data_IF_127000505486
#
_entry.id   IF_127000505486
#
_cell.length_a   1.000
_cell.length_b   1.000
_cell.length_c   1.000
_cell.angle_alpha   90.00
_cell.angle_beta   90.00
_cell.angle_gamma   90.00
#
_symmetry.space_group_name_H-M   'P 1'
#
loop_
_entity.id
_entity.type
_entity.pdbx_description
1 polymer ?
#
# COMPACT_ATOMS: atom_id res chain seq x y z
N UNK A 1 23.38 6.88 -17.61
CA UNK A 1 24.67 5.98 -18.12
C UNK A 1 25.08 4.72 -16.31
N UNK A 2 24.34 3.75 -16.20
CA UNK A 2 24.31 2.64 -14.90
C UNK A 2 25.72 2.69 -14.46
N UNK A 3 26.49 3.03 -13.42
CA UNK A 3 27.70 3.02 -12.48
C UNK A 3 27.58 1.59 -12.62
N UNK A 4 28.36 0.24 -13.52
CA UNK A 4 28.23 -0.98 -13.24
C UNK A 4 29.04 -1.20 -12.11
N UNK A 5 30.18 -0.08 -11.53
CA UNK A 5 30.38 -0.76 -10.15
C UNK A 5 29.70 -0.41 -8.92
N UNK A 6 28.85 0.66 -8.89
CA UNK A 6 27.66 0.60 -8.01
C UNK A 6 27.19 -0.13 -8.18
N UNK A 7 26.46 -0.64 -8.82
CA UNK A 7 25.35 -1.64 -9.10
C UNK A 7 25.73 -3.09 -8.54
N UNK A 8 27.15 -3.18 -8.89
CA UNK A 8 27.64 -4.81 -8.21
C UNK A 8 27.80 -4.40 -6.85
N UNK A 9 28.40 -3.46 -6.07
CA UNK A 9 28.32 -2.67 -4.62
C UNK A 9 27.00 -2.64 -4.39
N UNK A 10 25.66 -2.03 -4.36
CA UNK A 10 24.61 -2.34 -3.97
C UNK A 10 23.95 -3.86 -4.10
N UNK A 11 24.38 -4.82 -5.28
CA UNK A 11 24.08 -5.92 -6.08
C UNK A 11 22.74 -5.93 -6.52
N UNK A 12 22.21 -4.35 -7.34
CA UNK A 12 20.89 -4.55 -7.74
C UNK A 12 21.24 -3.05 -8.59
N UNK A 13 20.56 -3.58 -9.92
CA UNK A 13 20.06 -2.44 -10.72
C UNK A 13 18.91 -1.95 -10.39
N UNK A 14 18.10 -0.47 -10.42
CA UNK A 14 16.69 0.34 -10.61
C UNK A 14 16.82 0.36 -9.18
N UNK A 15 15.39 0.58 -8.65
CA UNK A 15 14.81 1.15 -7.59
C UNK A 15 14.66 2.94 -7.94
N UNK A 16 13.89 3.29 -6.45
CA UNK A 16 14.09 4.59 -6.61
C UNK A 16 15.28 5.52 -6.53
N UNK A 17 15.63 6.63 -7.45
CA UNK A 17 16.35 7.61 -7.65
C UNK A 17 16.05 8.93 -7.44
N UNK A 18 16.23 9.36 -5.71
CA UNK A 18 16.16 10.68 -5.78
C UNK A 18 16.98 11.90 -6.21
N UNK A 19 18.14 11.19 -7.19
CA UNK A 19 19.09 12.71 -7.69
C UNK A 19 18.32 13.03 -8.97
N UNK A 20 16.88 12.69 -9.63
CA UNK A 20 15.83 13.48 -10.05
C UNK A 20 14.55 13.04 -9.84
N UNK A 21 13.81 13.60 -8.89
CA UNK A 21 12.07 13.66 -8.76
C UNK A 21 11.10 14.83 -9.19
N UNK A 22 10.32 14.20 -9.15
CA UNK A 22 9.14 14.92 -9.83
C UNK A 22 8.43 15.18 -8.67
N UNK A 23 8.26 16.67 -8.37
CA UNK A 23 7.32 17.67 -7.32
C UNK A 23 6.20 17.43 -7.95
N UNK A 24 5.69 16.67 -7.20
CA UNK A 24 4.01 16.72 -6.96
C UNK A 24 3.27 17.44 -6.09
N UNK A 25 2.13 18.13 -6.91
CA UNK A 25 1.23 19.21 -6.13
C UNK A 25 0.00 18.94 -6.63
N UNK A 26 -0.60 18.32 -5.24
CA UNK A 26 -2.25 18.02 -5.62
C UNK A 26 -2.87 18.88 -4.61
N UNK A 27 -4.66 19.23 -5.18
CA UNK A 27 -5.36 19.81 -4.35
C UNK A 27 -6.60 19.05 -4.12
N UNK A 28 -6.15 18.75 -2.52
CA UNK A 28 -7.78 18.11 -1.82
C UNK A 28 -8.38 19.00 -1.32
N UNK A 29 -9.71 19.68 -2.25
CA UNK A 29 -10.51 20.31 -1.52
C UNK A 29 -9.59 21.92 -1.07
N UNK A 30 -9.73 21.93 0.12
CA UNK A 30 -9.34 22.78 1.14
C UNK A 30 -7.62 23.29 1.43
N UNK A 31 -7.13 22.02 0.58
CA UNK A 31 -6.09 21.57 1.39
C UNK A 31 -5.02 21.30 0.03
N UNK A 32 -3.37 21.77 0.22
CA UNK A 32 -2.65 21.25 -0.79
C UNK A 32 -2.06 20.13 -0.02
N UNK A 33 -1.58 18.57 -1.05
CA UNK A 33 -0.51 17.87 -0.96
C UNK A 33 0.39 17.90 -1.71
N UNK A 34 2.06 18.02 -1.06
CA UNK A 34 3.69 18.45 -1.78
C UNK A 34 3.71 16.87 -1.58
N UNK A 35 4.65 16.37 -2.63
CA UNK A 35 5.13 15.36 -2.30
C UNK A 35 6.19 14.70 -3.28
N UNK A 36 7.70 14.46 -3.14
CA UNK A 36 8.60 14.16 -3.96
C UNK A 36 8.64 12.86 -3.88
N UNK A 37 8.32 12.17 -5.38
CA UNK A 37 9.00 10.96 -5.68
C UNK A 37 9.23 10.72 -6.81
N UNK A 38 10.66 9.83 -6.88
CA UNK A 38 11.56 9.70 -7.83
C UNK A 38 10.37 9.22 -9.39
N UNK A 39 11.14 9.29 -10.14
CA UNK A 39 10.88 8.79 -11.42
C UNK A 39 10.33 7.27 -11.61
N UNK A 40 9.59 6.71 -12.25
CA UNK A 40 9.46 5.43 -12.63
C UNK A 40 10.33 4.76 -13.38
N UNK A 41 11.32 3.87 -12.72
CA UNK A 41 12.04 3.16 -13.39
C UNK A 41 11.69 2.01 -14.19
N UNK A 42 10.10 1.87 -14.52
CA UNK A 42 9.36 0.77 -15.15
C UNK A 42 8.62 1.93 -16.30
N UNK A 43 8.68 1.73 -17.38
CA UNK A 43 7.87 1.75 -18.94
C UNK A 43 6.41 1.50 -18.96
N UNK A 44 5.71 2.93 -18.24
CA UNK A 44 4.25 2.55 -18.09
C UNK A 44 3.83 3.38 -19.34
N UNK A 45 2.42 3.14 -19.57
CA UNK A 45 1.80 4.60 -20.52
C UNK A 45 1.43 5.50 -19.52
N UNK A 46 2.29 6.70 -20.17
CA UNK A 46 1.90 8.34 -19.47
C UNK A 46 0.38 8.11 -19.21
N UNK A 47 0.10 8.39 -17.83
CA UNK A 47 -1.23 8.66 -17.33
C UNK A 47 -1.30 10.65 -16.49
N UNK A 48 -2.46 11.03 -17.59
CA UNK A 48 -2.40 12.45 -16.76
C UNK A 48 -3.01 11.94 -15.26
N UNK A 49 -2.44 12.87 -14.65
CA UNK A 49 -2.39 13.06 -12.98
C UNK A 49 -3.88 13.79 -12.78
N UNK A 50 -4.52 13.79 -12.20
CA UNK A 50 -5.69 14.78 -11.95
C UNK A 50 -4.95 15.50 -10.57
N UNK A 51 -5.36 16.83 -11.08
CA UNK A 51 -4.65 17.49 -9.84
C UNK A 51 -5.57 18.18 -8.58
N UNK A 52 -7.16 17.86 -8.75
CA UNK A 52 -8.07 18.50 -8.11
C UNK A 52 -8.66 16.75 -7.65
N UNK A 53 -9.00 17.10 -6.61
CA UNK A 53 -9.87 15.91 -5.57
C UNK A 53 -10.50 16.57 -4.49
N UNK A 54 -11.80 16.50 -4.52
CA UNK A 54 -12.87 17.04 -3.42
C UNK A 54 -13.14 16.18 -2.54
N UNK A 55 -12.43 15.74 -1.81
CA UNK A 55 -12.36 14.92 -0.82
C UNK A 55 -13.54 14.35 0.24
N UNK A 56 -14.44 15.77 0.59
CA UNK A 56 -15.40 15.52 1.18
C UNK A 56 -16.52 15.58 0.32
N UNK A 57 -16.94 15.20 -1.28
CA UNK A 57 -17.63 15.03 -1.92
C UNK A 57 -18.05 13.35 -2.14
N UNK A 58 -19.12 12.81 -1.28
CA UNK A 58 -19.21 11.83 -1.31
C UNK A 58 -20.16 11.33 -2.77
N UNK A 59 -20.33 12.37 -3.81
CA UNK A 59 -21.07 11.69 -5.36
C UNK A 59 -19.79 11.50 -6.47
N UNK A 60 -18.87 12.51 -5.68
CA UNK A 60 -17.49 12.22 -6.79
C UNK A 60 -16.60 11.26 -6.27
N UNK A 61 -16.52 10.99 -4.85
CA UNK A 61 -15.89 9.48 -4.79
C UNK A 61 -16.47 8.35 -5.22
N UNK A 62 -18.05 8.48 -5.09
CA UNK A 62 -19.02 7.25 -5.36
C UNK A 62 -18.32 6.94 -7.19
N UNK A 63 -18.68 8.03 -7.94
CA UNK A 63 -18.28 8.20 -9.09
C UNK A 63 -16.74 7.75 -9.65
N UNK A 64 -15.61 8.11 -8.96
CA UNK A 64 -14.09 7.95 -9.33
C UNK A 64 -13.69 6.90 -8.11
N UNK A 65 -14.79 6.30 -7.69
CA UNK A 65 -14.20 5.10 -6.78
C UNK A 65 -13.50 3.91 -7.34
N UNK A 66 -12.62 3.45 -7.10
CA UNK A 66 -12.01 1.78 -7.25
C UNK A 66 -11.79 0.96 -6.43
N UNK A 67 -12.62 -0.80 -6.40
CA UNK A 67 -12.70 -1.36 -5.30
C UNK A 67 -11.77 -2.07 -5.91
N UNK A 68 -10.82 -2.67 -4.97
CA UNK A 68 -10.24 -3.97 -4.98
C UNK A 68 -9.94 -4.57 -3.77
N UNK A 69 -10.29 -5.57 -3.57
CA UNK A 69 -10.23 -6.54 -2.39
C UNK A 69 -10.81 -5.85 -1.31
N UNK A 70 -10.63 -5.55 -0.56
CA UNK A 70 -11.22 -5.25 1.14
C UNK A 70 -10.96 -3.51 0.89
N UNK A 71 -10.48 -2.44 -0.25
CA UNK A 71 -10.14 -1.23 -0.30
C UNK A 71 -11.28 -0.75 -1.47
N UNK A 72 -12.07 -0.04 -0.98
CA UNK A 72 -12.55 1.27 -2.03
C UNK A 72 -12.09 2.67 -1.78
N UNK A 73 -11.43 3.04 -2.54
CA UNK A 73 -10.71 4.21 -2.78
C UNK A 73 -10.95 4.91 -4.10
N UNK A 74 -10.37 6.63 -3.76
CA UNK A 74 -9.93 6.80 -5.34
C UNK A 74 -8.51 6.98 -5.41
N UNK A 75 -7.88 7.05 -6.45
CA UNK A 75 -6.61 6.47 -6.82
C UNK A 75 -5.95 8.24 -7.20
N UNK A 76 -5.00 8.45 -6.84
CA UNK A 76 -4.24 9.79 -6.32
C UNK A 76 -2.42 9.78 -8.33
N UNK A 77 -1.91 9.15 -7.12
CA UNK A 77 -0.51 8.55 -8.11
C UNK A 77 -0.17 7.41 -7.67
N UNK A 78 0.63 6.17 -8.76
CA UNK A 78 1.21 5.35 -8.33
C UNK A 78 2.87 5.60 -8.83
N UNK A 79 3.46 5.49 -8.18
CA UNK A 79 5.15 5.05 -9.08
C UNK A 79 5.39 4.36 -8.70
N UNK A 80 6.33 3.41 -10.10
CA UNK A 80 6.49 1.83 -9.22
C UNK A 80 7.84 1.40 -10.01
N UNK A 81 8.74 0.91 -9.41
CA UNK A 81 10.33 0.81 -9.34
C UNK A 81 10.53 -0.92 -9.33
N UNK A 82 11.41 -1.58 -10.51
CA UNK A 82 12.26 -2.42 -10.29
C UNK A 82 13.06 -2.34 -10.09
N UNK A 83 13.28 -3.35 -8.84
CA UNK A 83 15.20 -3.81 -8.84
C UNK A 83 15.12 -5.56 -10.11
N UNK A 84 16.24 -4.96 -10.68
CA UNK A 84 17.01 -5.88 -11.38
C UNK A 84 18.45 -6.33 -10.77
N UNK A 85 18.65 -7.81 -11.03
CA UNK A 85 20.23 -8.61 -10.16
C UNK A 85 21.55 -7.26 -11.57
N UNK A 86 22.36 -7.13 -11.49
CA UNK A 86 23.42 -6.24 -11.55
C UNK A 86 23.61 -7.29 -13.00
N UNK A 87 23.99 -8.42 -13.02
CA UNK A 87 24.25 -9.16 -14.05
C UNK A 87 23.05 -10.08 -13.84
N UNK A 88 22.33 -10.19 -15.40
CA UNK A 88 21.21 -11.61 -15.67
C UNK A 88 21.91 -12.78 -15.83
N UNK A 89 22.65 -13.59 -15.12
CA UNK A 89 22.80 -14.85 -15.05
C UNK A 89 21.65 -15.71 -15.12
N UNK A 90 20.92 -16.17 -16.44
CA UNK A 90 19.88 -17.60 -16.70
C UNK A 90 18.89 -16.93 -15.50
N UNK A 91 17.51 -17.68 -16.11
CA UNK A 91 16.33 -17.16 -15.61
C UNK A 91 15.96 -17.94 -13.78
N UNK A 92 16.93 -18.24 -13.27
CA UNK A 92 16.72 -17.68 -11.84
C UNK A 92 17.13 -16.96 -11.36
N UNK A 93 17.14 -15.41 -11.91
CA UNK A 93 17.44 -14.15 -11.68
C UNK A 93 16.85 -13.46 -10.03
N UNK A 94 17.17 -12.71 -9.32
CA UNK A 94 15.82 -12.75 -8.50
C UNK A 94 15.34 -10.86 -8.82
N UNK A 95 14.27 -10.48 -9.06
CA UNK A 95 13.56 -9.19 -9.17
C UNK A 95 12.61 -9.07 -7.98
N UNK A 96 13.29 -7.37 -7.30
CA UNK A 96 12.33 -6.56 -6.31
C UNK A 96 11.15 -5.62 -7.33
N UNK A 97 10.49 -5.87 -6.89
CA UNK A 97 9.15 -4.57 -7.22
C UNK A 97 9.03 -4.06 -5.99
N UNK A 98 8.79 -2.38 -6.33
CA UNK A 98 8.44 -1.53 -4.85
C UNK A 98 7.39 -0.45 -5.91
N UNK A 99 6.62 0.08 -5.12
CA UNK A 99 5.28 0.70 -5.33
C UNK A 99 5.01 1.16 -4.33
N UNK A 100 5.07 2.63 -5.09
CA UNK A 100 4.05 3.84 -3.84
C UNK A 100 2.53 4.29 -4.84
N UNK A 101 1.82 3.95 -4.30
CA UNK A 101 0.08 4.93 -4.59
C UNK A 101 -0.84 5.42 -3.17
N UNK A 102 -0.31 6.68 -3.68
CA UNK A 102 -1.22 7.88 -3.00
C UNK A 102 -3.25 7.79 -3.42
N UNK A 103 -3.32 7.48 -2.51
CA UNK A 103 -5.34 6.93 -2.91
C UNK A 103 -6.18 7.99 -1.72
N UNK A 104 -7.30 8.40 -1.66
CA UNK A 104 -8.58 9.23 -1.02
C UNK A 104 -9.26 7.80 -0.48
N UNK A 105 -9.59 7.52 0.42
CA UNK A 105 -10.39 6.66 1.06
C UNK A 105 -11.90 7.74 1.85
N UNK A 106 -13.07 7.31 2.10
CA UNK A 106 -14.40 7.41 2.32
C UNK A 106 -14.96 6.12 3.33
N UNK A 107 -15.42 6.73 4.42
CA UNK A 107 -16.12 6.07 5.20
C UNK A 107 -16.96 6.74 6.22
N UNK A 108 -18.04 6.05 6.25
CA UNK A 108 -19.13 6.68 7.22
C UNK A 108 -19.64 6.35 8.53
N UNK A 109 -18.60 5.03 8.79
CA UNK A 109 -18.84 3.74 9.64
C UNK A 109 -18.61 4.08 10.61
N UNK A 110 -17.49 5.21 10.78
CA UNK A 110 -16.35 5.97 12.12
C UNK A 110 -16.16 7.09 12.25
N UNK A 111 -15.77 7.63 13.05
CA UNK A 111 -15.27 9.21 13.14
C UNK A 111 -13.92 9.06 12.63
N UNK A 112 -13.26 9.48 11.17
CA UNK A 112 -12.33 9.07 10.86
C UNK A 112 -11.19 10.07 11.41
N UNK A 113 -10.90 11.26 12.41
CA UNK A 113 -10.44 11.83 13.11
C UNK A 113 -10.25 11.47 14.35
N UNK A 114 -10.97 10.34 14.96
CA UNK A 114 -10.62 9.55 16.23
C UNK A 114 -9.92 8.29 15.53
N UNK A 115 -8.36 8.91 15.66
CA UNK A 115 -7.09 7.78 15.20
C UNK A 115 -7.14 6.70 15.78
N UNK A 116 -7.79 6.38 17.37
CA UNK A 116 -8.41 4.86 17.80
C UNK A 116 -9.26 4.03 17.01
N UNK A 117 -10.41 4.97 16.50
CA UNK A 117 -11.61 4.37 15.25
C UNK A 117 -10.95 4.20 14.09
N UNK A 118 -10.11 4.73 13.67
CA UNK A 118 -8.93 4.74 12.15
C UNK A 118 -8.14 3.65 12.29
N UNK A 119 -7.57 3.37 13.53
CA UNK A 119 -6.77 2.18 13.78
C UNK A 119 -7.62 0.61 14.02
N UNK A 120 -9.03 0.96 14.04
CA UNK A 120 -9.16 -0.27 14.55
C UNK A 120 -10.11 -0.25 13.26
N UNK A 121 -10.68 0.29 12.75
CA UNK A 121 -11.41 0.41 11.64
C UNK A 121 -10.52 -0.31 10.42
N UNK A 122 -9.43 0.05 10.08
CA UNK A 122 -8.51 -0.31 8.82
C UNK A 122 -8.58 -1.98 8.65
N UNK A 123 -8.13 -2.64 10.72
CA UNK A 123 -7.88 -3.44 10.83
C UNK A 123 -9.55 -4.33 10.58
N UNK A 124 -10.25 -3.72 10.89
CA UNK A 124 -11.67 -4.66 10.99
C UNK A 124 -12.01 -4.88 9.76
N UNK A 125 -11.40 -4.03 8.53
CA UNK A 125 -12.32 -3.99 7.48
C UNK A 125 -11.28 -5.04 6.36
N UNK A 126 -10.01 -5.39 6.93
CA UNK A 126 -9.56 -6.51 6.18
C UNK A 126 -10.06 -7.75 6.48
N UNK A 127 -10.34 -7.79 8.08
CA UNK A 127 -10.66 -9.12 8.79
C UNK A 127 -12.12 -9.04 8.12
N UNK A 128 -12.90 -8.07 8.29
CA UNK A 128 -14.35 -9.04 7.83
C UNK A 128 -14.72 -9.00 6.14
N UNK A 129 -13.59 -8.91 5.40
CA UNK A 129 -13.60 -8.93 4.24
C UNK A 129 -13.21 -10.85 4.13
N UNK A 130 -11.97 -10.61 4.75
CA UNK A 130 -12.27 -12.11 4.63
C UNK A 130 -12.80 -13.56 5.28
N UNK A 131 -13.24 -12.81 6.22
CA UNK A 131 -14.04 -13.74 7.52
C UNK A 131 -15.37 -13.53 7.11
N UNK A 132 -16.07 -12.62 6.24
CA UNK A 132 -17.34 -12.31 5.94
C UNK A 132 -17.98 -13.25 5.30
N UNK A 133 -19.57 -13.73 5.04
CA UNK A 133 -19.91 -14.76 4.38
C UNK A 133 -19.55 -15.41 2.92
N UNK A 134 -19.23 -14.57 2.27
CA UNK A 134 -18.06 -14.75 1.13
C UNK A 134 -16.22 -14.94 0.98
N UNK A 135 -15.99 -14.65 1.96
CA UNK A 135 -14.42 -14.27 2.33
C UNK A 135 -13.67 -16.11 2.55
N UNK A 136 -12.64 -15.63 1.53
CA UNK A 136 -11.84 -16.36 1.35
C UNK A 136 -11.64 -17.49 2.75
N UNK A 137 -11.40 -16.94 3.76
CA UNK A 137 -11.18 -17.86 5.18
C UNK A 137 -12.69 -18.71 5.67
N UNK A 138 -13.84 -17.94 5.33
CA UNK A 138 -14.45 -18.88 5.47
C UNK A 138 -14.77 -19.98 5.00
N UNK A 139 -14.59 -19.63 3.28
CA UNK A 139 -14.76 -20.97 2.28
C UNK A 139 -13.45 -21.54 2.59
N UNK A 140 -12.55 -21.49 3.15
CA UNK A 140 -11.46 -22.08 3.89
C UNK A 140 -11.78 -23.75 5.08
N UNK A 141 -12.48 -22.19 5.75
CA UNK A 141 -13.34 -23.16 6.70
C UNK A 141 -14.00 -23.88 6.67
N UNK A 142 -14.99 -23.63 5.50
CA UNK A 142 -15.93 -24.95 5.08
C UNK A 142 -15.23 -25.86 4.77
N UNK A 143 -14.79 -25.81 3.68
CA UNK A 143 -13.71 -27.16 3.17
C UNK A 143 -12.92 -27.56 3.70
N UNK A 144 -12.38 -27.20 5.40
CA UNK A 144 -11.69 -28.08 5.97
C UNK A 144 -12.84 -28.83 7.01
N UNK A 145 -13.91 -27.95 7.05
CA UNK A 145 -14.80 -28.80 8.32
C UNK A 145 -15.54 -30.25 7.44
N UNK A 146 -15.53 -29.97 5.98
CA UNK A 146 -16.02 -31.23 5.10
C UNK A 146 -14.81 -32.19 4.80
N UNK A 147 -13.34 -31.78 4.31
CA UNK A 147 -12.51 -32.56 4.75
C UNK A 147 -12.63 -33.60 6.06
N UNK A 148 -12.89 -32.73 7.25
CA UNK A 148 -13.02 -33.34 8.40
C UNK A 148 -13.58 -34.79 8.32
N UNK A 149 -14.86 -34.14 8.45
CA UNK A 149 -16.27 -35.12 8.00
C UNK A 149 -15.76 -36.42 7.10
N UNK A 150 -15.21 -36.63 6.16
CA UNK A 150 -14.86 -37.22 5.56
C UNK A 150 -13.52 -38.23 5.80
N UNK A 151 -13.35 -37.89 6.85
CA UNK A 151 -11.45 -38.38 7.23
C UNK A 151 -12.63 -39.92 8.11
N UNK A 152 -11.87 -40.83 7.99
CA UNK A 152 -12.09 -42.24 8.91
C UNK A 152 -11.79 -41.34 10.63
N UNK A 153 -10.68 -40.94 10.85
CA UNK A 153 -11.14 -40.15 12.20
C UNK A 153 -10.88 -38.91 12.22
N UNK A 154 -12.32 -37.84 11.90
CA UNK A 154 -12.46 -36.79 11.85
C UNK A 154 -11.86 -35.94 13.68
N UNK A 155 -11.44 -34.75 12.57
CA UNK A 155 -11.18 -33.51 13.99
C UNK A 155 -12.23 -33.33 14.09
N UNK A 156 -12.22 -33.25 15.28
CA UNK A 156 -13.25 -32.64 16.54
C UNK A 156 -12.48 -31.22 17.51
N UNK A 157 -13.18 -30.55 18.13
CA UNK A 157 -12.99 -29.46 19.13
C UNK A 157 -12.02 -28.61 19.02
N UNK A 158 -10.98 -28.43 19.72
CA UNK A 158 -10.22 -28.18 19.50
C UNK A 158 -8.73 -28.24 18.37
N UNK A 159 -8.95 -29.74 17.74
CA UNK A 159 -8.05 -29.99 16.84
C UNK A 159 -8.57 -29.62 15.88
N UNK A 160 -10.10 -29.07 15.67
CA UNK A 160 -10.62 -28.92 14.21
C UNK A 160 -10.03 -27.49 13.98
N UNK A 161 -10.04 -26.58 14.95
CA UNK A 161 -9.96 -25.38 15.28
C UNK A 161 -8.28 -24.93 15.16
N UNK A 162 -7.85 -25.84 15.55
CA UNK A 162 -6.09 -26.13 15.15
C UNK A 162 -5.79 -25.80 14.12
N UNK A 163 -6.52 -26.97 13.56
CA UNK A 163 -6.04 -27.16 11.76
C UNK A 163 -6.97 -26.08 11.02
N UNK A 164 -7.92 -25.56 11.35
CA UNK A 164 -7.94 -24.55 10.42
C UNK A 164 -7.38 -23.36 10.78
N UNK A 165 -6.85 -22.79 12.00
CA UNK A 165 -6.22 -21.64 12.33
C UNK A 165 -5.03 -22.05 11.12
N UNK A 166 -4.41 -23.10 10.93
CA UNK A 166 -2.83 -24.13 10.54
C UNK A 166 -3.35 -23.67 9.11
N UNK A 167 -4.15 -23.77 8.44
CA UNK A 167 -4.58 -23.49 6.96
C UNK A 167 -5.03 -21.79 6.52
N UNK A 168 -5.16 -21.69 7.82
CA UNK A 168 -5.52 -19.91 7.16
C UNK A 168 -4.44 -19.63 7.52
N UNK A 169 -2.98 -19.48 7.79
CA UNK A 169 -1.64 -18.87 8.35
C UNK A 169 -0.93 -19.47 6.83
N UNK A 170 -1.24 -20.89 6.61
CA UNK A 170 -0.57 -21.17 5.18
C UNK A 170 -0.97 -20.62 4.29
N UNK A 171 -2.35 -20.69 3.51
CA UNK A 171 -3.05 -20.66 2.55
C UNK A 171 -4.17 -19.28 2.91
N UNK A 172 -4.52 -19.10 3.79
CA UNK A 172 -5.80 -17.96 3.92
C UNK A 172 -5.05 -16.75 3.88
N UNK A 173 -5.56 -15.89 4.61
CA UNK A 173 -5.37 -14.41 5.23
C UNK A 173 -5.23 -14.26 6.96
N UNK A 174 -4.49 -14.34 7.32
CA UNK A 174 -4.31 -14.34 8.95
C UNK A 174 -4.47 -12.89 9.29
N UNK A 175 -4.97 -12.98 10.67
CA UNK A 175 -5.45 -11.63 11.29
C UNK A 175 -4.18 -10.91 11.20
N UNK A 176 -4.09 -9.53 11.09
CA UNK A 176 -3.05 -9.03 11.11
C UNK A 176 -2.90 -8.45 12.19
N UNK A 177 -1.29 -7.63 12.81
CA UNK A 177 -1.10 -7.00 14.04
C UNK A 177 -1.66 -5.84 14.28
N UNK A 178 -2.40 -5.13 15.20
CA UNK A 178 -2.94 -4.30 15.02
C UNK A 178 -2.20 -3.24 14.66
N UNK A 179 -2.99 -2.03 14.07
CA UNK A 179 -2.80 -0.87 13.68
C UNK A 179 -2.02 0.46 14.46
N UNK A 180 -1.31 0.84 14.22
CA UNK A 180 0.22 1.76 14.91
C UNK A 180 0.44 3.32 14.76
N UNK A 181 0.07 4.38 16.22
CA UNK A 181 0.51 4.76 15.67
C UNK A 181 1.71 5.76 15.26
N UNK A 182 2.00 6.26 13.99
CA UNK A 182 3.32 6.66 14.11
C UNK A 182 3.61 8.42 13.45
N UNK A 183 4.53 8.97 14.19
CA UNK A 183 4.88 10.33 13.86
C UNK A 183 5.89 10.61 12.64
N UNK A 184 5.42 11.01 11.81
CA UNK A 184 6.43 11.82 10.48
C UNK A 184 5.99 13.60 10.69
N UNK A 185 6.62 13.93 9.87
CA UNK A 185 6.88 15.38 9.79
C UNK A 185 5.68 15.73 10.57
N UNK A 186 5.73 15.68 11.89
CA UNK A 186 4.83 16.22 13.17
C UNK A 186 3.08 16.26 13.24
N UNK A 187 3.21 14.91 11.69
CA UNK A 187 1.70 14.50 11.95
C UNK A 187 1.66 13.37 12.51
N UNK A 188 0.70 12.77 13.18
CA UNK A 188 0.13 11.23 13.90
C UNK A 188 -0.77 10.51 12.35
N UNK A 189 0.07 9.84 12.04
CA UNK A 189 -0.19 8.82 10.89
C UNK A 189 -0.77 7.48 11.78
N UNK A 190 -1.72 6.63 11.30
CA UNK A 190 -1.96 5.31 11.53
C UNK A 190 -1.49 4.36 10.70
N UNK A 191 -0.66 3.98 11.09
CA UNK A 191 0.36 2.20 10.15
C UNK A 191 -0.66 1.24 10.44
N UNK A 192 -0.27 -0.08 8.99
CA UNK A 192 -0.78 -0.85 9.48
C UNK A 192 -0.02 -1.73 8.24
N UNK A 193 0.52 -2.83 8.36
CA UNK A 193 1.15 -3.77 7.20
C UNK A 193 0.27 -4.71 7.18
N UNK A 194 0.17 -5.19 5.68
CA UNK A 194 -0.17 -6.72 5.51
C UNK A 194 1.05 -7.46 4.81
N UNK A 195 1.23 -8.47 5.75
CA UNK A 195 2.00 -9.59 5.45
C UNK A 195 1.76 -10.83 5.89
N UNK A 196 1.93 -11.90 5.04
CA UNK A 196 1.77 -13.07 5.68
C UNK A 196 2.86 -13.95 5.69
N UNK A 197 3.04 -14.48 6.89
CA UNK A 197 4.32 -15.63 7.70
C UNK A 197 5.20 -16.19 6.36
N UNK A 198 4.29 -17.07 5.68
CA UNK A 198 4.84 -17.48 4.72
C UNK A 198 5.52 -16.87 3.31
N UNK A 199 4.71 -15.28 3.23
CA UNK A 199 5.19 -14.66 2.06
C UNK A 199 6.44 -13.80 2.37
N UNK A 200 7.25 -13.42 1.37
CA UNK A 200 8.35 -12.30 1.79
C UNK A 200 7.83 -11.06 1.24
N UNK A 201 7.00 -11.04 0.41
CA UNK A 201 6.14 -9.71 -0.02
C UNK A 201 5.18 -9.20 1.47
N UNK A 202 5.40 -7.78 1.07
CA UNK A 202 4.38 -6.70 2.48
C UNK A 202 3.98 -5.82 1.43
N UNK A 203 2.75 -5.07 2.79
CA UNK A 203 1.94 -3.97 2.01
C UNK A 203 2.10 -2.99 3.16
N UNK A 204 2.25 -1.91 3.26
CA UNK A 204 2.81 -0.79 4.38
C UNK A 204 1.53 0.02 4.15
N UNK A 205 0.91 0.42 4.71
CA UNK A 205 0.09 1.47 4.57
C UNK A 205 0.06 2.27 5.72
N UNK A 206 -0.01 3.91 5.30
CA UNK A 206 -0.21 5.48 6.13
C UNK A 206 -1.58 5.95 5.66
N UNK A 207 -2.28 5.87 6.89
CA UNK A 207 -3.60 6.66 6.41
C UNK A 207 -3.64 8.23 8.07
N UNK A 208 -3.53 9.18 6.88
CA UNK A 208 -3.86 10.49 7.55
C UNK A 208 -5.22 11.36 7.30
N UNK A 209 -5.95 11.24 8.69
CA UNK A 209 -6.98 11.33 8.98
C UNK A 209 -7.30 12.81 8.10
N UNK A 210 -8.38 13.28 7.14
CA UNK A 210 -8.47 14.53 5.78
C UNK A 210 -9.74 15.39 7.01
N UNK A 211 -10.58 14.80 6.89
CA UNK A 211 -12.21 15.25 7.88
C UNK A 211 -12.42 14.12 8.42
N UNK A 212 -14.23 13.83 8.98
CA UNK A 212 -14.68 13.31 9.78
C UNK A 212 -14.71 12.07 9.08
N UNK A 213 -14.70 11.62 7.77
CA UNK A 213 -15.49 10.84 6.89
C UNK A 213 -14.07 10.49 5.81
N UNK A 214 -13.17 11.37 5.67
CA UNK A 214 -11.82 10.59 4.69
C UNK A 214 -10.40 10.95 5.25
N UNK A 215 -10.08 9.93 4.93
CA UNK A 215 -8.49 9.84 4.98
C UNK A 215 -7.59 9.79 3.61
N UNK A 216 -6.52 10.43 3.40
CA UNK A 216 -5.55 10.11 2.90
C UNK A 216 -4.85 8.65 3.20
N UNK A 217 -4.59 7.65 2.22
CA UNK A 217 -3.85 6.57 2.46
C UNK A 217 -2.97 6.54 1.81
N UNK A 218 -1.52 6.15 2.13
CA UNK A 218 -0.49 5.70 1.41
C UNK A 218 0.26 4.38 1.28
N UNK A 219 0.11 3.44 0.15
CA UNK A 219 -0.25 2.64 0.35
C UNK A 219 1.82 2.05 -0.45
N UNK A 220 2.61 0.99 0.18
CA UNK A 220 3.72 0.88 -0.52
C UNK A 220 3.29 -0.60 -0.67
N UNK A 221 3.93 -0.90 -1.60
CA UNK A 221 3.99 -2.78 -1.72
C UNK A 221 5.29 -2.69 -2.39
N UNK A 222 6.22 -3.72 -1.23
CA UNK A 222 7.50 -4.55 -1.29
C UNK A 222 6.89 -5.58 -1.90
N UNK A 223 7.26 -6.10 -2.96
CA UNK A 223 7.09 -7.27 -4.11
C UNK A 223 8.39 -7.94 -3.99
N UNK A 224 8.88 -9.42 -3.85
CA UNK A 224 9.56 -9.96 -4.32
C UNK A 224 9.20 -11.40 -5.05
N UNK A 225 10.19 -11.87 -5.97
CA UNK A 225 9.45 -12.56 -7.40
C UNK A 225 10.53 -13.99 -6.66
N UNK A 226 11.10 -14.16 -6.00
CA UNK A 226 11.39 -15.16 -5.26
C UNK A 226 12.30 -14.92 -3.85
N UNK A 227 11.54 -15.55 -3.05
CA UNK A 227 12.04 -15.98 -2.11
C UNK A 227 13.34 -16.41 -1.05
N UNK A 228 13.65 -17.59 -1.89
CA UNK A 228 15.19 -17.86 -1.20
C UNK A 228 16.54 -17.40 -1.92
N UNK A 229 16.51 -15.90 -1.98
CA UNK A 229 17.40 -15.35 -2.64
C UNK A 229 17.95 -14.35 -1.25
N UNK A 230 18.72 -13.61 -0.96
CA UNK A 230 19.29 -12.25 -0.15
C UNK A 230 18.94 -10.95 -0.79
N UNK A 231 17.99 -10.39 -0.32
CA UNK A 231 17.22 -9.32 -0.69
C UNK A 231 18.17 -7.90 -0.44
N UNK A 232 19.20 -7.72 -1.02
CA UNK A 232 20.04 -6.40 -0.63
C UNK A 232 19.39 -4.83 -1.25
N UNK A 233 18.44 -5.41 -2.08
CA UNK A 233 17.34 -4.35 -2.55
C UNK A 233 16.36 -3.77 -1.06
N UNK A 234 15.79 -4.78 -0.16
CA UNK A 234 14.93 -4.13 0.70
C UNK A 234 15.22 -3.31 1.41
N UNK A 235 16.69 -3.30 1.97
CA UNK A 235 16.90 -2.43 2.82
C UNK A 235 16.62 -1.12 2.35
N UNK A 236 17.12 -0.89 0.85
CA UNK A 236 16.90 0.32 -0.09
C UNK A 236 15.93 0.78 -0.27
N UNK A 237 14.59 -0.10 -0.71
CA UNK A 237 12.77 0.19 -0.81
C UNK A 237 12.58 0.59 0.21
N UNK A 238 12.66 0.12 1.49
CA UNK A 238 12.73 0.72 3.40
C UNK A 238 13.25 2.09 3.11
N UNK A 239 14.24 2.29 2.58
CA UNK A 239 14.94 3.52 3.22
C UNK A 239 13.77 4.83 2.27
N UNK A 240 13.92 4.17 1.03
CA UNK A 240 13.13 4.75 -0.06
C UNK A 240 11.62 5.15 0.29
N UNK A 241 10.68 4.59 1.00
CA UNK A 241 9.56 4.16 1.50
C UNK A 241 9.76 5.72 2.83
N UNK A 242 10.56 6.00 3.28
CA UNK A 242 10.67 6.31 4.68
C UNK A 242 10.65 8.00 3.70
N UNK A 243 11.84 8.05 3.18
CA UNK A 243 12.21 9.47 2.46
C UNK A 243 10.82 9.87 1.82
N UNK A 244 9.54 9.15 0.90
CA UNK A 244 8.69 9.65 0.33
C UNK A 244 7.67 10.06 1.68
N UNK A 245 7.89 8.94 2.42
CA UNK A 245 7.07 9.72 3.92
C UNK A 245 7.32 10.46 3.92
N UNK A 246 8.38 11.40 4.49
CA UNK A 246 9.36 12.27 4.78
C UNK A 246 9.29 13.81 3.89
N UNK A 247 8.96 13.00 2.40
CA UNK A 247 8.83 14.83 1.71
C UNK A 247 6.86 14.58 1.60
N UNK A 248 6.33 13.99 1.72
CA UNK A 248 4.57 14.30 2.01
C UNK A 248 4.38 15.42 2.62
N UNK A 249 4.17 16.57 2.63
CA UNK A 249 3.47 17.60 3.30
C UNK A 249 1.83 18.16 2.79
N UNK A 250 1.17 18.29 3.84
CA UNK A 250 0.15 18.73 3.88
C UNK A 250 0.13 19.96 4.24
N UNK A 251 -0.49 21.03 3.80
CA UNK A 251 -0.95 22.51 4.31
C UNK A 251 -2.27 22.76 3.33
N UNK A 252 -2.55 24.13 4.27
CA UNK A 252 -3.79 24.74 3.74
C UNK A 252 -3.46 25.29 2.31
N UNK A 253 -4.59 24.81 1.32
CA UNK A 253 -4.55 25.85 -0.37
C UNK A 253 -4.43 27.28 0.18
N UNK A 254 -2.79 27.85 -0.39
CA UNK A 254 -3.02 28.94 -0.49
C UNK A 254 -4.01 29.98 -1.37
N UNK A 255 -4.47 31.18 -1.48
CA UNK A 255 -5.14 32.03 -1.67
C UNK A 255 -5.12 32.06 -3.20
N UNK A 256 -3.67 32.15 -3.88
CA UNK A 256 -3.73 32.29 -5.14
C UNK A 256 -3.40 30.95 -5.86
N UNK A 257 -4.38 29.80 -5.84
CA UNK A 257 -4.56 28.95 -6.43
C UNK A 257 -4.33 28.54 -7.23
N UNK A 258 -5.05 29.31 -9.20
CA UNK A 258 -5.46 29.51 -9.97
C UNK A 258 -4.27 29.29 -10.37
N UNK A 259 -3.00 29.76 -9.91
CA UNK A 259 -1.65 29.53 -10.81
C UNK A 259 -0.77 28.13 -10.48
N UNK A 260 -1.67 27.53 -9.51
CA UNK A 260 -1.15 25.91 -9.00
C UNK A 260 -1.52 25.28 -10.10
N UNK A 261 -2.80 25.01 -11.17
CA UNK A 261 -3.19 24.40 -12.05
C UNK A 261 -2.23 24.56 -13.31
N UNK A 262 -1.65 25.60 -13.20
CA UNK A 262 -1.19 25.82 -14.83
C UNK A 262 0.41 25.47 -14.54
N UNK A 263 1.15 25.14 -13.70
CA UNK A 263 2.63 24.42 -13.32
C UNK A 263 2.58 23.26 -13.92
N UNK A 264 1.52 22.35 -12.93
CA UNK A 264 1.29 20.81 -13.57
C UNK A 264 1.59 20.75 -15.00
N UNK A 265 1.07 21.33 -15.84
CA UNK A 265 0.65 21.18 -17.36
C UNK A 265 2.07 21.40 -18.38
N UNK A 266 3.00 22.33 -17.92
CA UNK A 266 4.08 22.58 -18.13
C UNK A 266 5.35 21.55 -18.31
N UNK A 267 4.96 20.36 -17.00
CA UNK A 267 6.19 19.47 -16.94
C UNK A 267 5.39 18.10 -17.26
N UNK A 268 5.03 18.05 -18.53
CA UNK A 268 5.15 17.26 -19.49
C UNK A 268 5.34 16.82 -20.58
#
# INVERSE_FOLDING_TARGET
>A
MINLAKAFYRGFIGGPNFENCTHHRLILEDKLITLDVPDSNVSAVPSTIDVSFPYNSTSWFNQHKKNYLHHEYVYMLTENWMYLPPVSYLPSSEYGMFSCQLRIKQTNKINVLDTMQLKRFVIDEYNNYHWGSDGYNTKLQNDTKLESNKRANPWEGEALKKEILGRVESYGYPPLPAAKGVIINDRQWVFYQIKKSNKRSRQDFYCLPLSEHAFLEVEFNHRVDRSDKHKKWAKHALESQQRIMESIKLSDLPPDHDNLITDNSKND
#
